data_IF_861070377927
#
_entry.id   IF_861070377927
#
_cell.length_a   1.000
_cell.length_b   1.000
_cell.length_c   1.000
_cell.angle_alpha   90.00
_cell.angle_beta   90.00
_cell.angle_gamma   90.00
#
_symmetry.space_group_name_H-M   'P 1'
#
loop_
_entity.id
_entity.type
_entity.pdbx_description
1 polymer ?
#
# COMPACT_ATOMS: atom_id res chain seq x y z
N UNK A 1 8.35 -16.20 17.44
CA UNK A 1 8.47 -15.77 15.70
C UNK A 1 7.52 -15.32 14.92
N UNK A 2 7.73 -13.99 14.85
CA UNK A 2 7.15 -12.87 13.76
C UNK A 2 7.91 -12.73 12.42
N UNK A 3 6.99 -14.05 11.33
CA UNK A 3 7.69 -13.31 10.37
C UNK A 3 6.21 -13.44 9.61
N UNK A 4 6.00 -11.77 9.15
CA UNK A 4 4.92 -11.57 8.91
C UNK A 4 4.76 -9.65 8.96
N UNK A 5 4.87 -8.93 8.06
CA UNK A 5 4.99 -7.41 7.88
C UNK A 5 3.50 -7.21 8.07
N UNK A 6 3.17 -6.56 9.06
CA UNK A 6 1.77 -6.35 9.12
C UNK A 6 1.44 -5.08 8.46
N UNK A 7 0.56 -5.61 7.44
CA UNK A 7 -0.05 -5.00 6.25
C UNK A 7 -1.32 -5.20 6.45
N UNK A 8 -2.06 -4.44 6.65
CA UNK A 8 -3.61 -4.36 6.39
C UNK A 8 -4.32 -4.04 5.09
N UNK A 9 -5.49 -3.86 5.29
CA UNK A 9 -6.42 -3.67 3.98
C UNK A 9 -7.19 -3.23 4.42
N UNK A 10 -7.97 -1.71 4.49
CA UNK A 10 -9.20 -1.76 4.53
C UNK A 10 -9.91 -2.50 3.37
N UNK A 11 -11.68 -2.51 3.94
CA UNK A 11 -12.42 -2.95 3.15
C UNK A 11 -12.68 -2.40 1.47
N UNK A 12 -12.39 -1.24 1.24
CA UNK A 12 -12.50 -0.64 -0.08
C UNK A 12 -11.41 -1.23 -0.80
N UNK A 13 -10.33 -1.01 0.11
CA UNK A 13 -8.79 -1.24 -0.56
C UNK A 13 -8.65 -2.83 -1.02
N UNK A 14 -9.20 -3.78 -0.36
CA UNK A 14 -8.99 -5.14 -0.45
C UNK A 14 -10.27 -5.29 -1.76
N UNK A 15 -11.24 -4.89 -1.83
CA UNK A 15 -12.18 -4.62 -3.17
C UNK A 15 -11.37 -4.51 -4.29
N UNK A 16 -10.61 -3.25 -4.45
CA UNK A 16 -10.27 -2.89 -5.50
C UNK A 16 -8.86 -3.74 -5.55
N UNK A 17 -8.30 -4.35 -4.69
CA UNK A 17 -6.59 -5.51 -4.64
C UNK A 17 -7.52 -6.75 -5.57
N UNK A 18 -8.28 -7.41 -5.70
CA UNK A 18 -8.91 -8.21 -5.66
C UNK A 18 -9.32 -8.18 -7.34
N UNK A 19 -9.72 -7.09 -8.00
CA UNK A 19 -10.04 -6.70 -8.98
C UNK A 19 -9.09 -6.31 -10.05
N UNK A 20 -7.90 -5.51 -9.28
CA UNK A 20 -6.14 -5.32 -10.35
C UNK A 20 -6.17 -6.64 -11.20
N UNK A 21 -5.74 -6.37 -12.32
CA UNK A 21 -4.83 -7.02 -13.37
C UNK A 21 -3.67 -7.81 -12.28
N UNK A 22 -3.01 -8.47 -12.81
CA UNK A 22 -1.67 -9.46 -12.15
C UNK A 22 -0.64 -9.05 -11.91
N UNK A 23 -0.52 -7.77 -13.26
CA UNK A 23 0.57 -7.12 -13.21
C UNK A 23 0.79 -5.64 -12.26
N UNK A 24 -0.49 -5.42 -12.01
CA UNK A 24 -0.53 -4.16 -11.16
C UNK A 24 -0.44 -4.72 -9.73
N UNK A 25 -1.28 -6.30 -9.45
CA UNK A 25 -1.67 -6.38 -7.84
C UNK A 25 0.57 -6.96 -7.69
N UNK A 26 0.65 -7.19 -8.40
CA UNK A 26 2.54 -8.04 -8.44
C UNK A 26 3.00 -7.22 -8.02
N UNK A 27 2.76 -5.58 -8.79
CA UNK A 27 3.46 -3.93 -8.38
C UNK A 27 2.92 -3.86 -7.46
N UNK A 28 2.01 -3.59 -6.77
CA UNK A 28 1.64 -3.36 -4.88
C UNK A 28 1.98 -4.01 -4.08
N UNK A 29 2.41 -5.57 -4.38
CA UNK A 29 3.26 -6.68 -3.49
C UNK A 29 4.24 -6.27 -3.31
N UNK A 30 5.49 -5.88 -4.30
CA UNK A 30 6.29 -5.55 -4.66
C UNK A 30 6.78 -4.02 -4.13
N UNK A 31 5.64 -3.04 -4.43
CA UNK A 31 5.89 -1.77 -3.26
C UNK A 31 6.04 -1.94 -2.21
N UNK A 32 4.53 -2.81 -1.79
CA UNK A 32 4.61 -2.94 -0.35
C UNK A 32 5.72 -3.68 0.41
N UNK A 33 6.24 -4.47 -0.07
CA UNK A 33 7.32 -5.53 0.18
C UNK A 33 9.02 -4.40 0.66
N UNK A 34 8.77 -3.45 -0.42
CA UNK A 34 9.64 -2.93 -0.34
C UNK A 34 9.97 -1.27 0.42
N UNK A 35 8.74 -1.36 1.38
CA UNK A 35 7.92 -0.07 1.99
C UNK A 35 9.20 0.16 2.88
N UNK A 36 9.90 1.29 3.29
CA UNK A 36 11.14 1.92 3.99
C UNK A 36 10.43 1.24 5.27
N UNK A 37 11.71 1.05 6.25
CA UNK A 37 11.32 1.00 7.46
C UNK A 37 10.51 1.67 8.37
N UNK A 38 10.11 1.56 9.03
CA UNK A 38 8.95 2.58 10.22
C UNK A 38 9.81 3.32 10.73
N UNK A 39 11.27 3.09 11.11
CA UNK A 39 12.57 4.37 11.83
C UNK A 39 12.60 5.30 10.33
N UNK A 40 12.48 4.96 9.27
CA UNK A 40 13.08 5.44 7.74
C UNK A 40 11.70 6.08 7.77
N UNK A 41 10.33 5.88 7.82
CA UNK A 41 9.64 6.91 7.67
C UNK A 41 8.76 7.76 8.55
N UNK A 42 8.86 7.61 9.89
CA UNK A 42 9.39 8.44 10.80
C UNK A 42 10.30 9.34 11.13
N UNK A 43 11.12 9.70 10.72
CA UNK A 43 12.59 10.31 9.85
C UNK A 43 12.25 11.27 9.27
N UNK A 44 11.41 10.86 7.92
CA UNK A 44 10.76 11.55 6.80
C UNK A 44 9.49 11.93 7.27
N UNK A 45 9.16 11.83 8.33
CA UNK A 45 7.54 12.69 8.95
C UNK A 45 6.72 11.73 7.74
N UNK A 46 6.56 10.65 7.24
CA UNK A 46 5.70 10.53 6.18
C UNK A 46 4.65 9.29 7.19
N UNK A 47 3.95 9.74 7.48
CA UNK A 47 2.63 8.88 8.35
C UNK A 47 1.69 8.96 7.08
N UNK A 48 1.71 9.56 6.56
CA UNK A 48 0.67 9.07 5.36
C UNK A 48 1.09 9.62 3.86
N UNK A 49 1.54 7.93 3.28
CA UNK A 49 1.86 8.36 1.64
C UNK A 49 1.06 7.31 0.90
N UNK A 50 1.20 8.52 -0.23
CA UNK A 50 0.26 8.31 -1.33
C UNK A 50 1.57 7.77 -2.34
N UNK A 51 2.02 6.17 -2.47
CA UNK A 51 2.67 5.67 -3.51
C UNK A 51 2.59 5.56 -4.79
N UNK A 52 2.71 6.50 -5.59
CA UNK A 52 2.42 6.01 -7.34
C UNK A 52 2.87 4.55 -7.67
N UNK A 53 2.09 3.96 -8.36
CA UNK A 53 2.04 2.66 -9.34
C UNK A 53 1.94 2.71 -10.60
N UNK A 54 2.37 2.26 -11.60
CA UNK A 54 1.99 1.88 -12.93
C UNK A 54 0.67 2.26 -13.29
N UNK A 55 0.08 3.00 -14.66
CA UNK A 55 -0.77 3.29 -15.31
C UNK A 55 -2.02 4.10 -14.21
N UNK A 56 -1.01 5.59 -13.53
CA UNK A 56 -1.52 6.38 -13.22
C UNK A 56 -2.28 6.13 -11.99
N UNK A 57 -1.98 5.26 -11.22
CA UNK A 57 -2.77 4.19 -10.36
C UNK A 57 -1.67 5.10 -8.76
N UNK A 58 -2.85 5.14 -7.43
CA UNK A 58 -1.88 5.02 -6.02
C UNK A 58 -2.50 4.60 -5.00
N UNK A 59 -1.01 4.10 -4.33
CA UNK A 59 -1.73 3.50 -3.11
C UNK A 59 -2.06 4.41 -1.96
N UNK A 60 -3.33 4.47 -1.45
CA UNK A 60 -3.16 5.62 -0.13
C UNK A 60 -2.71 4.74 1.36
N UNK A 61 -1.38 4.91 2.29
CA UNK A 61 -1.07 3.91 2.73
C UNK A 61 -1.80 5.06 4.39
N UNK A 62 -1.17 4.67 5.70
CA UNK A 62 -1.28 4.69 7.09
C UNK A 62 -0.41 3.83 7.89
N UNK A 63 0.38 4.63 8.22
CA UNK A 63 1.41 4.33 9.32
C UNK A 63 0.57 4.34 10.91
N UNK A 64 0.38 2.90 11.18
CA UNK A 64 0.27 2.84 13.06
C UNK A 64 0.73 2.23 13.50
N UNK A 65 2.07 2.45 13.81
CA UNK A 65 3.03 2.30 14.59
C UNK A 65 3.72 0.98 14.52
N UNK A 66 2.57 0.11 14.61
CA UNK A 66 2.94 -1.69 14.55
C UNK A 66 2.24 -2.16 13.06
N UNK A 67 1.54 -1.51 12.28
CA UNK A 67 0.95 -1.38 11.69
C UNK A 67 0.97 -1.00 10.35
N UNK A 68 0.84 -1.34 9.13
CA UNK A 68 0.59 -0.64 8.08
C UNK A 68 -0.98 -0.69 7.39
N UNK A 69 -1.89 0.36 7.09
CA UNK A 69 -2.88 0.00 6.61
C UNK A 69 -3.04 0.43 5.17
N UNK A 70 -3.23 -0.31 4.56
CA UNK A 70 -3.70 0.36 3.18
C UNK A 70 -5.08 0.95 3.34
N UNK A 71 -5.03 2.07 2.99
CA UNK A 71 -6.66 2.59 3.09
C UNK A 71 -7.35 3.14 1.42
N UNK A 72 -6.69 2.86 0.08
CA UNK A 72 -7.51 2.79 -1.01
C UNK A 72 -6.39 2.75 -1.71
N UNK A 73 -6.99 2.19 -3.14
CA UNK A 73 -5.68 2.26 -4.39
C UNK A 73 -6.75 3.17 -5.41
N UNK A 74 -6.52 4.08 -5.64
CA UNK A 74 -6.94 5.08 -6.28
C UNK A 74 -6.01 5.20 -7.54
N UNK A 75 -7.14 5.94 -8.52
CA UNK A 75 -6.32 6.69 -9.62
C UNK A 75 -7.15 5.41 -10.87
N UNK A 76 -6.97 5.57 -12.13
CA UNK A 76 -7.90 5.10 -13.07
C UNK A 76 -8.17 3.37 -12.93
N UNK A 77 -9.15 3.08 -12.42
CA UNK A 77 -10.11 2.15 -12.55
C UNK A 77 -10.71 3.05 -14.22
N UNK A 78 -10.15 2.33 -15.00
CA UNK A 78 -11.19 2.72 -16.21
C UNK A 78 -12.25 1.56 -16.34
N UNK A 79 -13.88 2.45 -16.31
CA UNK A 79 -14.93 2.34 -16.59
C UNK A 79 -14.92 1.23 -17.73
#
# INVERSE_FOLDING_TARGET
MAIGSGIQYSRAAFRTMVRLDEKTRSEVMRVLKDLPSREERRMLGQTHEGIALSGGRRLVLRDEGTQITVLAITGRIAA
#
